data_IF_585996421182
#
_entry.id   IF_585996421182
#
_cell.length_a   1.000
_cell.length_b   1.000
_cell.length_c   1.000
_cell.angle_alpha   90.00
_cell.angle_beta   90.00
_cell.angle_gamma   90.00
#
_symmetry.space_group_name_H-M   'P 1'
#
loop_
_entity.id
_entity.type
_entity.pdbx_description
1 polymer ?
#
# COMPACT_ATOMS: atom_id res chain seq x y z
N UNK A 1 8.41 -19.95 -0.67
CA UNK A 1 8.29 -19.16 0.91
C UNK A 1 7.95 -17.30 0.19
N UNK A 2 7.07 -17.07 0.01
CA UNK A 2 6.97 -15.34 -0.03
C UNK A 2 7.30 -14.48 0.66
N UNK A 3 8.36 -13.96 0.77
CA UNK A 3 8.92 -13.21 1.85
C UNK A 3 8.22 -11.89 1.36
N UNK A 4 6.83 -11.59 1.84
CA UNK A 4 6.20 -10.11 2.10
C UNK A 4 7.10 -9.69 3.12
N UNK A 5 7.63 -8.38 2.59
CA UNK A 5 8.47 -7.68 3.39
C UNK A 5 7.98 -7.23 4.95
N UNK A 6 6.46 -6.45 4.27
CA UNK A 6 5.63 -6.24 4.64
C UNK A 6 6.02 -4.29 4.95
N UNK A 7 4.89 -4.19 5.43
CA UNK A 7 5.15 -2.39 5.66
C UNK A 7 5.39 -2.34 6.94
N UNK A 8 6.85 -1.27 7.13
CA UNK A 8 7.31 -1.16 8.63
C UNK A 8 6.55 0.15 8.75
N UNK A 9 6.58 0.70 9.94
CA UNK A 9 6.04 1.70 10.39
C UNK A 9 6.93 2.40 11.45
N UNK A 10 7.52 3.28 11.58
CA UNK A 10 8.48 3.96 12.61
C UNK A 10 8.01 5.84 13.07
N UNK A 11 8.55 5.66 14.58
CA UNK A 11 8.16 7.43 14.53
C UNK A 11 9.40 8.29 15.07
N UNK A 12 9.72 9.57 14.46
CA UNK A 12 10.91 10.72 14.73
C UNK A 12 10.81 11.40 14.01
N UNK A 13 11.42 12.48 15.07
CA UNK A 13 10.71 14.03 14.64
C UNK A 13 9.35 13.99 14.56
N UNK A 14 8.41 13.45 15.37
CA UNK A 14 7.03 13.72 15.57
C UNK A 14 6.40 13.12 14.20
N UNK A 15 7.05 12.82 13.36
CA UNK A 15 5.79 12.14 11.94
C UNK A 15 6.19 10.57 11.94
N UNK A 16 4.98 10.36 11.69
CA UNK A 16 5.12 8.56 11.02
C UNK A 16 5.57 8.30 10.22
N UNK A 17 6.38 7.32 9.62
CA UNK A 17 7.01 7.06 8.80
C UNK A 17 6.86 5.95 8.24
N UNK A 18 6.30 5.71 6.73
CA UNK A 18 5.98 4.14 6.79
C UNK A 18 7.44 3.54 5.16
N UNK A 19 7.80 2.19 5.00
CA UNK A 19 8.76 1.97 4.70
C UNK A 19 8.42 0.47 4.64
N UNK A 20 9.09 0.05 3.27
CA UNK A 20 9.39 -1.34 2.62
C UNK A 20 10.88 -2.07 3.75
N UNK A 21 11.69 -0.88 3.87
CA UNK A 21 12.80 -1.41 4.59
C UNK A 21 13.30 0.15 5.30
N UNK A 22 13.79 -0.22 6.81
CA UNK A 22 14.12 0.75 7.09
C UNK A 22 15.28 1.70 7.05
N UNK A 23 15.41 3.00 6.39
CA UNK A 23 16.39 3.55 5.98
C UNK A 23 17.47 3.90 6.66
N UNK A 24 18.50 4.16 6.66
CA UNK A 24 19.75 4.74 7.48
C UNK A 24 19.91 5.34 8.52
N UNK A 25 18.84 6.63 7.38
CA UNK A 25 18.81 7.98 8.14
C UNK A 25 17.28 8.25 8.15
N UNK A 26 16.87 9.40 9.36
CA UNK A 26 15.64 10.05 9.29
C UNK A 26 15.48 10.60 7.48
N UNK A 27 14.49 10.53 7.00
CA UNK A 27 14.41 11.12 6.57
C UNK A 27 13.86 12.85 6.42
N UNK A 28 13.21 13.39 7.48
CA UNK A 28 13.40 14.37 8.17
C UNK A 28 14.56 15.63 8.72
N UNK A 29 15.19 14.35 9.39
CA UNK A 29 16.33 15.17 9.75
C UNK A 29 17.50 14.75 9.51
N UNK A 30 17.72 13.80 9.28
CA UNK A 30 18.49 12.67 8.33
C UNK A 30 19.86 12.27 9.60
N UNK A 31 19.51 12.07 10.67
CA UNK A 31 19.66 11.50 11.78
C UNK A 31 20.24 9.99 11.51
N UNK A 32 21.26 9.29 11.86
CA UNK A 32 21.24 8.06 11.97
C UNK A 32 20.08 7.41 12.54
N UNK A 33 19.65 6.57 11.99
CA UNK A 33 18.35 5.70 12.96
C UNK A 33 18.74 4.79 13.80
N UNK A 34 20.08 3.93 13.18
CA UNK A 34 20.66 2.91 14.22
C UNK A 34 21.05 3.80 15.79
N UNK A 35 21.01 5.10 16.03
CA UNK A 35 21.73 5.71 17.23
C UNK A 35 20.26 6.33 17.87
N UNK A 36 19.30 6.48 17.03
CA UNK A 36 18.02 8.02 17.23
C UNK A 36 17.16 7.59 18.60
N UNK A 37 16.68 8.28 18.97
CA UNK A 37 16.01 7.66 19.85
C UNK A 37 14.55 8.22 19.53
N UNK A 38 13.57 6.85 18.99
CA UNK A 38 12.38 6.41 18.35
C UNK A 38 11.55 7.07 19.41
N UNK A 39 10.36 7.55 19.23
CA UNK A 39 9.20 7.74 19.20
C UNK A 39 8.34 6.72 19.82
N UNK A 40 8.20 5.99 18.47
CA UNK A 40 7.83 4.42 18.08
C UNK A 40 8.50 3.73 17.55
N UNK A 41 9.29 2.74 18.21
CA UNK A 41 10.31 1.51 17.58
C UNK A 41 9.65 1.09 16.38
N UNK A 42 10.51 0.89 15.43
CA UNK A 42 9.91 0.20 13.94
C UNK A 42 9.28 -1.13 14.06
N UNK A 43 7.99 -1.17 13.63
CA UNK A 43 7.45 -2.33 14.03
C UNK A 43 6.54 -2.41 12.38
N UNK A 44 6.03 -4.10 12.70
CA UNK A 44 5.53 -3.98 10.91
C UNK A 44 3.77 -3.94 11.40
N UNK A 45 3.39 -3.37 10.39
CA UNK A 45 2.02 -2.83 10.02
C UNK A 45 1.58 -4.49 9.14
N UNK A 46 0.34 -4.08 9.18
CA UNK A 46 -1.19 -5.38 8.12
C UNK A 46 -1.18 -4.46 7.13
N UNK A 47 -1.26 -5.67 6.13
CA UNK A 47 -1.21 -5.14 4.56
C UNK A 47 -2.10 -4.33 4.54
N UNK A 48 -2.39 -3.12 3.74
CA UNK A 48 -3.27 -2.42 3.58
C UNK A 48 -4.61 -2.47 2.61
N UNK A 49 -3.80 -3.45 1.38
CA UNK A 49 -4.84 -4.05 0.79
C UNK A 49 -5.06 -5.80 0.89
N UNK A 50 -6.85 -5.60 0.41
CA UNK A 50 -7.54 -7.14 1.58
C UNK A 50 -7.80 -7.66 -0.24
N UNK A 51 -8.36 -9.13 -0.01
CA UNK A 51 -9.00 -9.61 -1.27
C UNK A 51 -10.59 -8.87 -1.33
N UNK A 52 -11.01 -7.73 -2.38
CA UNK A 52 -12.35 -7.79 -3.12
C UNK A 52 -13.14 -8.26 -2.56
N UNK A 53 -13.22 -9.41 -3.00
CA UNK A 53 -14.55 -10.57 -3.04
C UNK A 53 -14.87 -10.18 -1.47
N UNK A 54 -14.16 -10.50 -0.62
CA UNK A 54 -14.39 -10.15 0.93
C UNK A 54 -14.61 -9.27 1.61
N UNK A 55 -15.02 -7.98 0.64
CA UNK A 55 -15.36 -6.86 1.19
C UNK A 55 -16.27 -5.88 0.24
N UNK A 56 -17.18 -6.15 0.62
CA UNK A 56 -19.12 -5.54 -0.49
C UNK A 56 -18.29 -4.11 -0.26
N UNK A 57 -18.72 -3.13 -1.21
CA UNK A 57 -18.98 -1.92 -1.26
C UNK A 57 -17.30 -1.17 -1.36
N UNK A 58 -16.38 -1.48 -2.11
CA UNK A 58 -15.26 -1.05 -1.56
C UNK A 58 -14.79 -0.54 -3.26
N UNK A 59 -13.38 -0.04 -3.12
CA UNK A 59 -12.64 0.68 -4.66
C UNK A 59 -12.08 -0.70 -4.67
N UNK A 60 -11.34 -1.10 -5.97
CA UNK A 60 -10.15 -2.06 -5.85
C UNK A 60 -9.21 -1.46 -6.82
N UNK A 61 -7.87 -1.95 -6.91
CA UNK A 61 -7.45 -1.41 -7.60
C UNK A 61 -6.69 -2.51 -7.63
N UNK A 62 -5.58 -2.73 -9.11
CA UNK A 62 -5.32 -4.06 -9.83
C UNK A 62 -4.38 -3.66 -10.19
N UNK A 63 -3.01 -3.54 -10.52
CA UNK A 63 -1.86 -3.90 -11.64
C UNK A 63 -2.04 -4.71 -12.59
N UNK A 64 -1.61 -4.62 -13.46
CA UNK A 64 -2.06 -5.58 -14.63
C UNK A 64 -0.63 -7.11 -14.15
N UNK A 65 0.31 -6.90 -13.75
CA UNK A 65 0.80 -7.59 -12.86
C UNK A 65 1.56 -7.50 -11.63
N UNK A 66 1.85 -8.42 -10.67
CA UNK A 66 2.21 -8.20 -9.48
C UNK A 66 1.24 -7.65 -8.65
N UNK A 67 1.76 -6.99 -7.52
CA UNK A 67 0.91 -6.33 -6.57
C UNK A 67 1.10 -4.43 -6.58
N UNK A 68 0.09 -4.02 -6.32
CA UNK A 68 0.46 -2.26 -5.91
C UNK A 68 1.32 -1.72 -5.82
N UNK A 69 1.66 -2.17 -4.16
CA UNK A 69 2.57 -1.78 -3.47
C UNK A 69 4.26 -2.12 -3.31
N UNK A 70 4.53 -3.10 -4.03
CA UNK A 70 6.04 -3.60 -4.71
C UNK A 70 6.33 -3.64 -6.50
N UNK A 71 5.55 -3.76 -6.82
CA UNK A 71 5.42 -4.63 -8.56
C UNK A 71 5.12 -3.01 -9.24
N UNK A 72 4.27 -2.37 -8.81
CA UNK A 72 3.33 -1.07 -9.68
C UNK A 72 4.53 -0.24 -9.69
N UNK A 73 4.92 0.00 -10.69
CA UNK A 73 5.44 1.70 -11.27
C UNK A 73 4.35 2.61 -12.42
N UNK A 74 4.47 3.64 -11.93
CA UNK A 74 3.71 4.87 -12.90
C UNK A 74 3.67 4.64 -14.38
N UNK A 75 4.77 3.95 -15.07
CA UNK A 75 4.09 3.44 -16.54
C UNK A 75 3.54 2.21 -16.88
N UNK A 76 3.43 1.56 -15.75
CA UNK A 76 2.37 0.20 -16.13
C UNK A 76 0.78 0.86 -15.84
N UNK A 77 -0.38 -0.04 -16.49
CA UNK A 77 -1.50 -0.21 -16.41
C UNK A 77 -2.02 -0.39 -15.10
N UNK A 78 -3.01 0.49 -14.41
CA UNK A 78 -3.52 0.29 -13.43
C UNK A 78 -5.37 0.19 -13.03
N UNK A 79 -5.43 -1.15 -12.88
CA UNK A 79 -7.36 -1.23 -13.15
C UNK A 79 -8.20 -0.41 -11.91
N UNK A 80 -9.06 -0.20 -12.01
CA UNK A 80 -10.07 0.34 -10.91
C UNK A 80 -11.12 -0.26 -11.28
N UNK A 81 -11.63 -0.63 -10.70
CA UNK A 81 -13.28 -1.34 -10.33
C UNK A 81 -13.40 -1.34 -8.68
N UNK A 82 -15.25 -1.46 -8.97
CA UNK A 82 -15.98 -1.31 -7.12
C UNK A 82 -16.58 -3.08 -7.04
N UNK A 83 -16.23 -3.22 -5.87
CA UNK A 83 -17.44 -4.02 -5.43
C UNK A 83 -18.82 -3.58 -5.03
N UNK A 84 -19.78 -4.42 -5.64
CA UNK A 84 -21.29 -4.58 -4.75
C UNK A 84 -21.45 -4.80 -3.88
N UNK A 85 -22.84 -5.03 -3.05
CA UNK A 85 -23.28 -5.39 -1.60
C UNK A 85 -22.97 -6.72 -1.88
N UNK A 86 -22.67 -7.43 -2.91
CA UNK A 86 -22.21 -8.78 -2.91
C UNK A 86 -21.20 -9.41 -3.02
N UNK A 87 -20.00 -8.39 -2.82
CA UNK A 87 -18.70 -8.90 -2.81
C UNK A 87 -17.80 -9.09 -4.71
N UNK A 88 -19.11 -9.20 -5.51
CA UNK A 88 -19.06 -8.80 -7.20
C UNK A 88 -18.10 -7.57 -7.47
N UNK A 89 -17.28 -7.58 -7.93
CA UNK A 89 -15.67 -6.83 -8.79
C UNK A 89 -16.92 -6.59 -10.03
N UNK A 90 -17.12 -5.18 -10.01
CA UNK A 90 -17.62 -4.54 -11.34
C UNK A 90 -16.25 -4.06 -11.67
N UNK A 91 -15.87 -4.02 -13.09
CA UNK A 91 -15.12 -2.97 -13.24
C UNK A 91 -15.73 -1.66 -14.39
N UNK A 92 -14.96 -0.53 -14.12
CA UNK A 92 -15.27 0.56 -15.26
C UNK A 92 -14.42 0.57 -16.42
N UNK A 93 -15.46 -0.53 -17.10
CA UNK A 93 -14.50 0.12 -18.58
C UNK A 93 -15.14 1.38 -19.51
N UNK A 94 -14.71 1.30 -20.61
CA UNK A 94 -14.69 2.92 -21.14
C UNK A 94 -16.14 2.66 -22.03
N UNK A 95 -17.06 1.52 -21.78
CA UNK A 95 -17.98 1.18 -22.73
C UNK A 95 -19.41 1.25 -22.29
N UNK A 96 -19.36 2.01 -20.36
CA UNK A 96 -20.60 2.05 -20.28
C UNK A 96 -21.04 3.90 -19.85
N UNK A 97 -19.64 4.62 -20.68
CA UNK A 97 -20.34 6.23 -21.33
C UNK A 97 -20.82 6.12 -22.59
N UNK A 98 -22.11 5.21 -22.82
CA UNK A 98 -22.90 6.20 -23.73
C UNK A 98 -23.99 6.84 -22.63
N UNK A 99 -24.14 8.17 -23.72
CA UNK A 99 -24.88 9.21 -23.35
C UNK A 99 -26.71 8.96 -23.60
#
# INVERSE_FOLDING_TARGET
MDTDPGILCFQHCSCKVFCFELPERCPICSTALSTANFRLLPFRIPYPFVRAIQHPCSVVIKPTSGDFLHDYLNSMDLHIGVTNSEGTVVEFDRRFATA
#
